data_IF_031193702580
#
_entry.id   IF_031193702580
#
_cell.length_a   1.000
_cell.length_b   1.000
_cell.length_c   1.000
_cell.angle_alpha   90.00
_cell.angle_beta   90.00
_cell.angle_gamma   90.00
#
_symmetry.space_group_name_H-M   'P 1'
#
loop_
_entity.id
_entity.type
_entity.pdbx_description
1 polymer ?
#
# COMPACT_ATOMS: atom_id res chain seq x y z
N UNK A 1 17.34 -1.84 -8.43
CA UNK A 1 16.72 -2.33 -6.79
C UNK A 1 15.46 -2.73 -7.06
N UNK A 2 15.64 -3.83 -5.76
CA UNK A 2 14.21 -4.46 -5.70
C UNK A 2 13.68 -3.56 -4.89
N UNK A 3 12.28 -4.06 -5.40
CA UNK A 3 10.71 -3.26 -4.49
C UNK A 3 10.33 -3.37 -3.63
N UNK A 4 9.92 -2.27 -2.99
CA UNK A 4 9.24 -2.25 -1.66
C UNK A 4 8.52 -3.85 -1.28
N UNK A 5 7.87 -4.05 -2.60
CA UNK A 5 6.84 -5.60 -2.71
C UNK A 5 7.69 -6.82 -3.10
N UNK A 6 9.16 -6.58 -3.62
CA UNK A 6 9.65 -7.60 -3.99
C UNK A 6 10.35 -8.30 -2.73
N UNK A 7 10.60 -7.79 -1.89
CA UNK A 7 11.59 -8.45 -0.31
C UNK A 7 10.46 -8.38 0.38
N UNK A 8 11.37 -9.80 1.34
CA UNK A 8 10.39 -10.23 2.09
C UNK A 8 11.24 -9.44 3.73
N UNK A 9 10.03 -8.99 4.72
CA UNK A 9 10.53 -8.45 5.84
C UNK A 9 10.06 -9.48 7.15
N UNK A 10 10.18 -7.98 8.34
CA UNK A 10 9.76 -8.86 9.83
C UNK A 10 8.46 -9.21 9.53
N UNK A 11 7.91 -10.61 10.37
CA UNK A 11 6.70 -11.05 10.24
C UNK A 11 6.07 -10.87 9.05
N UNK A 12 6.53 -11.21 7.94
CA UNK A 12 6.45 -11.18 6.63
C UNK A 12 4.96 -12.32 6.06
N UNK A 13 4.52 -13.71 6.86
CA UNK A 13 3.62 -14.30 6.94
C UNK A 13 2.46 -13.60 7.41
N UNK A 14 2.38 -12.72 8.06
CA UNK A 14 1.19 -11.72 7.87
C UNK A 14 1.60 -10.01 7.81
N UNK A 15 2.52 -9.84 7.78
CA UNK A 15 2.74 -8.41 8.00
C UNK A 15 3.37 -8.04 6.33
N UNK A 16 2.21 -7.47 5.44
CA UNK A 16 3.15 -7.65 3.60
C UNK A 16 3.85 -6.28 3.70
N UNK A 17 3.34 -5.02 4.81
CA UNK A 17 4.37 -4.00 4.88
C UNK A 17 4.13 -2.76 5.41
N UNK A 18 4.56 -1.78 5.75
CA UNK A 18 4.97 -0.65 6.70
C UNK A 18 4.75 0.28 5.75
N UNK A 19 3.78 1.64 6.21
CA UNK A 19 3.85 3.05 5.08
C UNK A 19 3.59 3.78 6.09
N UNK A 20 4.45 5.29 5.68
CA UNK A 20 4.03 6.53 6.47
C UNK A 20 3.67 6.92 5.46
N UNK A 21 2.92 8.52 5.74
CA UNK A 21 2.88 9.31 5.28
C UNK A 21 2.54 10.72 5.87
N UNK A 22 3.26 11.26 5.04
CA UNK A 22 3.37 13.20 5.75
C UNK A 22 2.63 14.06 4.80
N UNK A 23 1.65 14.77 5.56
CA UNK A 23 0.98 15.77 4.80
C UNK A 23 1.20 17.34 4.70
N UNK A 24 1.66 17.98 3.93
CA UNK A 24 2.10 19.35 4.57
C UNK A 24 1.57 20.03 3.33
N UNK A 25 1.33 21.65 3.85
CA UNK A 25 1.09 22.66 2.97
C UNK A 25 1.89 23.58 3.22
N UNK A 26 2.08 24.39 2.12
CA UNK A 26 2.87 25.63 1.62
C UNK A 26 2.14 26.78 2.21
N UNK A 27 2.97 27.56 2.64
CA UNK A 27 2.92 29.13 3.31
C UNK A 27 2.81 30.17 1.98
N UNK A 28 1.18 30.76 1.80
CA UNK A 28 0.99 31.54 0.73
C UNK A 28 0.26 31.32 -0.35
N UNK A 29 -0.60 29.78 -0.18
CA UNK A 29 -1.73 29.28 -1.00
C UNK A 29 -2.56 28.90 0.09
N UNK A 30 -3.81 28.78 -0.98
CA UNK A 30 -4.52 28.30 -0.03
C UNK A 30 -4.77 26.67 -0.13
N UNK A 31 -5.57 25.95 0.78
CA UNK A 31 -5.55 24.47 0.74
C UNK A 31 -6.25 24.08 -0.72
N UNK A 32 -6.44 22.79 -1.33
CA UNK A 32 -6.41 22.43 -2.49
C UNK A 32 -7.66 22.75 -2.70
N UNK A 33 -8.58 22.44 -2.20
CA UNK A 33 -10.31 22.69 -2.04
C UNK A 33 -10.95 23.66 -2.33
N UNK A 34 -9.63 24.94 -1.96
CA UNK A 34 -10.23 26.46 -2.32
C UNK A 34 -9.41 26.88 -3.63
N UNK A 35 -8.47 26.47 -4.08
CA UNK A 35 -7.23 26.79 -4.99
C UNK A 35 -7.99 26.83 -6.19
N UNK A 36 -7.79 27.85 -7.19
CA UNK A 36 -8.08 28.04 -8.36
C UNK A 36 -6.88 27.39 -8.99
N UNK A 37 -7.40 26.49 -10.72
CA UNK A 37 -6.16 25.91 -11.83
C UNK A 37 -5.18 26.58 -11.94
N UNK A 38 -5.41 27.93 -11.70
CA UNK A 38 -3.96 29.08 -11.50
C UNK A 38 -3.05 28.73 -10.67
N UNK A 39 -3.47 28.68 -9.42
CA UNK A 39 -2.45 28.64 -8.38
C UNK A 39 -2.44 26.99 -8.38
N UNK A 40 -3.13 26.19 -8.60
CA UNK A 40 -2.54 24.88 -8.43
C UNK A 40 -1.41 24.69 -9.98
N UNK A 41 -1.66 25.21 -10.80
CA UNK A 41 -0.03 25.10 -12.00
C UNK A 41 0.89 26.21 -11.04
N UNK A 42 0.85 27.07 -10.48
CA UNK A 42 1.63 27.91 -10.13
C UNK A 42 2.29 27.01 -9.24
N UNK A 43 1.43 26.40 -8.11
CA UNK A 43 2.10 26.02 -7.14
C UNK A 43 2.87 24.14 -7.75
N UNK A 44 1.75 23.74 -8.46
CA UNK A 44 3.33 22.30 -9.08
C UNK A 44 4.08 22.58 -9.92
N UNK A 45 4.11 23.78 -10.46
CA UNK A 45 5.46 24.34 -11.20
C UNK A 45 6.33 24.33 -10.15
N UNK A 46 6.02 25.58 -9.25
CA UNK A 46 7.12 26.24 -8.46
C UNK A 46 7.97 25.24 -7.08
N UNK A 47 6.90 23.91 -6.57
CA UNK A 47 7.40 23.05 -6.22
C UNK A 47 7.51 22.13 -7.30
N UNK A 48 7.78 21.50 -8.10
CA UNK A 48 8.29 20.79 -8.86
C UNK A 48 9.82 21.26 -9.15
N UNK A 49 9.70 22.60 -9.83
CA UNK A 49 11.21 23.40 -9.86
C UNK A 49 12.46 22.98 -8.58
N UNK A 50 11.51 23.56 -7.70
CA UNK A 50 12.33 23.28 -6.50
C UNK A 50 13.22 22.27 -6.11
N UNK A 51 12.25 21.24 -5.85
CA UNK A 51 12.32 19.50 -5.80
C UNK A 51 13.51 19.43 -6.65
N UNK A 52 13.57 19.40 -8.37
CA UNK A 52 14.09 18.94 -9.14
C UNK A 52 15.89 19.24 -8.45
N UNK A 53 16.33 20.55 -7.82
CA UNK A 53 17.60 20.43 -7.24
C UNK A 53 17.98 20.06 -6.11
N UNK A 54 17.37 19.21 -5.46
CA UNK A 54 17.26 18.83 -4.31
C UNK A 54 17.85 17.25 -4.05
N UNK A 55 18.95 17.05 -3.66
CA UNK A 55 19.62 15.47 -3.67
C UNK A 55 18.50 14.94 -2.14
N UNK A 56 18.24 13.83 -2.11
CA UNK A 56 18.23 12.73 -3.04
C UNK A 56 16.85 12.76 -4.60
N UNK A 57 16.46 13.69 -3.93
CA UNK A 57 14.94 13.36 -5.08
C UNK A 57 15.54 13.74 -6.60
N UNK A 58 16.61 14.57 -6.59
CA UNK A 58 16.93 15.20 -8.26
C UNK A 58 17.03 13.80 -9.05
N UNK A 59 17.53 12.54 -7.91
CA UNK A 59 17.59 11.15 -8.89
C UNK A 59 16.32 10.44 -8.98
N UNK A 60 15.31 10.82 -8.80
CA UNK A 60 13.92 10.29 -8.34
C UNK A 60 13.44 10.52 -9.92
N UNK A 61 12.39 9.43 -10.23
CA UNK A 61 11.93 9.67 -11.53
C UNK A 61 10.63 10.48 -11.59
N UNK A 62 10.73 11.83 -12.60
CA UNK A 62 9.79 13.08 -11.82
C UNK A 62 8.67 12.75 -13.35
N UNK A 63 7.30 12.80 -12.67
CA UNK A 63 5.94 12.57 -13.28
C UNK A 63 5.39 13.78 -13.64
N UNK A 64 4.68 14.43 -14.60
CA UNK A 64 4.18 15.58 -14.64
C UNK A 64 2.70 15.00 -14.68
N UNK A 65 1.34 14.61 -14.08
CA UNK A 65 0.32 13.87 -13.69
C UNK A 65 -0.61 14.16 -15.67
N UNK A 66 -0.31 15.55 -15.86
CA UNK A 66 -1.47 15.91 -17.06
C UNK A 66 -0.65 15.45 -18.35
N UNK A 67 0.47 14.66 -18.31
CA UNK A 67 1.01 14.28 -19.77
C UNK A 67 1.22 12.22 -19.72
N UNK A 68 0.53 12.23 -18.22
CA UNK A 68 0.47 10.39 -18.05
C UNK A 68 -1.08 10.45 -18.84
N UNK A 69 -1.18 8.74 -19.59
CA UNK A 69 -2.13 8.37 -19.74
C UNK A 69 -3.41 7.86 -18.20
N UNK A 70 -4.15 7.15 -18.98
CA UNK A 70 -5.30 6.32 -17.88
C UNK A 70 -4.82 5.32 -17.12
N UNK A 71 -3.76 4.60 -18.00
CA UNK A 71 -3.48 3.41 -17.48
C UNK A 71 -2.00 3.41 -16.39
N UNK A 72 -1.48 4.37 -17.10
CA UNK A 72 -0.10 4.77 -16.45
C UNK A 72 -0.27 5.37 -15.11
N UNK A 73 -1.55 6.36 -15.05
CA UNK A 73 -1.80 6.67 -13.54
C UNK A 73 -2.46 5.57 -12.50
N UNK A 74 -3.40 4.10 -13.29
CA UNK A 74 -3.57 3.86 -12.38
C UNK A 74 -2.69 2.36 -12.31
N UNK A 75 -1.90 1.82 -13.35
CA UNK A 75 -0.65 1.04 -12.61
C UNK A 75 0.06 1.39 -11.44
N UNK A 76 0.07 2.73 -11.25
CA UNK A 76 0.80 3.74 -10.16
C UNK A 76 -0.19 3.69 -9.05
N UNK A 77 -1.39 3.56 -8.80
CA UNK A 77 -2.19 3.03 -8.31
C UNK A 77 -1.76 2.02 -7.69
N UNK A 78 -2.33 1.11 -8.50
CA UNK A 78 -1.89 -0.65 -8.32
C UNK A 78 -0.64 -1.15 -7.51
N UNK A 79 0.09 0.00 -8.02
CA UNK A 79 1.52 -0.44 -7.29
C UNK A 79 1.72 0.90 -5.85
N UNK A 80 0.09 1.32 -5.60
CA UNK A 80 0.34 2.06 -4.58
C UNK A 80 1.49 3.14 -4.22
N UNK A 81 1.98 3.55 -5.29
CA UNK A 81 2.97 4.76 -5.74
C UNK A 81 2.22 5.97 -5.60
N UNK A 82 1.12 5.60 -5.33
CA UNK A 82 0.19 7.24 -5.75
C UNK A 82 -1.16 6.80 -5.22
N UNK A 83 -2.26 7.77 -4.89
CA UNK A 83 -3.01 7.55 -4.10
C UNK A 83 -4.16 7.75 -5.19
N UNK A 84 -5.21 7.64 -4.82
CA UNK A 84 -6.71 7.36 -5.46
C UNK A 84 -7.56 8.53 -5.97
N UNK A 85 -6.74 9.62 -5.04
CA UNK A 85 -7.18 10.90 -5.29
C UNK A 85 -6.10 11.40 -6.24
N UNK A 86 -4.77 11.19 -6.72
CA UNK A 86 -3.88 11.83 -7.58
C UNK A 86 -4.20 11.55 -8.43
N UNK A 87 -4.48 9.90 -9.05
CA UNK A 87 -5.11 9.44 -10.11
C UNK A 87 -6.10 10.41 -10.68
N UNK A 88 -6.63 11.16 -9.94
CA UNK A 88 -8.12 11.78 -10.68
C UNK A 88 -7.95 13.19 -10.76
N UNK A 89 -6.50 13.38 -10.20
CA UNK A 89 -6.32 15.09 -9.50
C UNK A 89 -5.80 15.85 -11.03
N UNK A 90 -6.47 17.08 -11.40
CA UNK A 90 -5.87 17.75 -12.35
C UNK A 90 -4.76 18.84 -12.13
N UNK A 91 -3.56 18.72 -13.04
CA UNK A 91 -2.61 20.15 -12.90
C UNK A 91 -1.71 18.97 -11.24
N UNK A 92 -1.71 18.01 -11.73
CA UNK A 92 -0.76 17.36 -10.31
C UNK A 92 0.64 16.71 -11.14
N UNK A 93 1.96 16.54 -10.08
CA UNK A 93 3.04 15.98 -10.21
C UNK A 93 3.79 14.89 -9.58
N UNK A 94 4.76 14.44 -9.61
CA UNK A 94 5.34 13.53 -8.34
C UNK A 94 6.47 13.01 -8.70
N UNK A 95 7.60 12.64 -7.62
CA UNK A 95 8.94 12.00 -7.26
C UNK A 95 8.30 10.53 -7.17
N UNK A 96 9.51 9.80 -7.83
CA UNK A 96 9.34 8.01 -7.30
C UNK A 96 10.66 7.96 -7.58
N UNK A 97 11.03 7.46 -6.49
CA UNK A 97 12.25 6.76 -5.85
C UNK A 97 12.19 5.25 -7.51
N UNK A 98 13.38 5.09 -7.40
CA UNK A 98 13.75 4.06 -8.46
C UNK A 98 13.39 2.35 -7.72
N UNK A 99 13.45 2.31 -6.31
CA UNK A 99 12.69 0.85 -6.20
C UNK A 99 11.47 1.19 -5.60
N UNK A 100 10.92 2.15 -5.74
CA UNK A 100 9.29 3.07 -5.70
C UNK A 100 9.28 2.80 -4.03
N UNK A 101 10.26 2.99 -3.11
CA UNK A 101 9.94 2.83 -1.19
C UNK A 101 9.38 4.24 -1.05
N UNK A 102 10.23 5.34 -1.77
CA UNK A 102 9.53 6.58 -1.56
C UNK A 102 9.09 7.13 -2.97
N UNK A 103 7.62 7.82 -2.49
CA UNK A 103 7.14 8.63 -3.46
C UNK A 103 6.53 10.34 -2.90
N UNK A 104 6.44 11.38 -3.82
CA UNK A 104 6.48 12.62 -3.22
C UNK A 104 5.40 12.64 -4.49
N UNK A 105 4.14 13.00 -3.71
CA UNK A 105 2.47 13.49 -4.79
C UNK A 105 2.50 14.99 -4.52
N UNK A 106 2.54 15.97 -5.37
CA UNK A 106 2.56 17.09 -5.01
C UNK A 106 0.71 17.54 -5.84
N UNK A 107 0.29 18.51 -5.44
CA UNK A 107 -1.09 18.81 -5.55
C UNK A 107 -1.98 17.86 -5.22
N UNK A 108 -2.12 16.99 -4.02
CA UNK A 108 -2.92 15.86 -3.93
C UNK A 108 -3.99 16.30 -3.23
N UNK A 109 -4.60 15.87 -2.18
CA UNK A 109 -5.32 16.53 -1.05
C UNK A 109 -4.68 17.69 -0.24
N UNK A 110 -3.57 17.34 0.02
CA UNK A 110 -2.30 18.53 0.40
C UNK A 110 -1.35 18.89 -0.32
N UNK A 111 -0.79 19.76 -0.13
CA UNK A 111 0.18 20.16 -1.78
C UNK A 111 1.23 19.51 -1.54
N UNK A 112 1.60 19.07 -0.57
CA UNK A 112 2.52 17.75 -0.56
C UNK A 112 2.09 16.88 0.23
N UNK A 113 2.50 15.71 -0.32
CA UNK A 113 2.38 14.21 0.51
C UNK A 113 3.11 13.22 0.07
N UNK A 114 4.13 13.11 1.63
CA UNK A 114 5.64 12.33 0.99
C UNK A 114 4.80 10.70 1.57
N UNK A 115 5.04 10.22 0.83
CA UNK A 115 4.73 8.45 1.33
C UNK A 115 6.36 7.74 0.88
N UNK A 116 6.17 7.09 2.36
CA UNK A 116 7.75 5.80 2.39
C UNK A 116 6.42 4.37 2.52
N UNK A 117 7.44 2.79 1.98
CA UNK A 117 7.16 2.21 2.63
C UNK A 117 8.70 1.27 2.76
N UNK A 118 8.70 0.35 3.51
CA UNK A 118 8.88 -1.00 3.99
C UNK A 118 8.22 -2.21 4.06
N UNK A 119 9.29 -2.64 3.24
CA UNK A 119 8.81 -4.73 3.67
C UNK A 119 8.67 -5.05 5.19
N UNK A 120 7.21 -5.85 5.26
CA UNK A 120 7.15 -6.30 6.61
C UNK A 120 6.60 -5.24 7.56
N UNK A 121 6.99 -6.14 9.21
CA UNK A 121 7.01 -5.01 10.03
C UNK A 121 8.00 -4.01 10.25
N UNK A 122 8.11 -2.57 9.68
CA UNK A 122 9.29 -2.11 10.02
C UNK A 122 8.84 -0.61 9.77
N UNK A 123 8.26 -0.34 10.74
CA UNK A 123 7.31 1.41 11.09
C UNK A 123 8.81 2.55 10.74
N UNK A 124 10.03 2.04 11.49
CA UNK A 124 10.65 2.85 11.93
C UNK A 124 11.49 3.41 10.70
N UNK A 125 11.57 2.14 10.25
CA UNK A 125 12.47 2.20 8.43
C UNK A 125 11.58 3.34 7.67
N UNK A 126 10.08 3.32 7.12
CA UNK A 126 9.41 3.87 6.88
C UNK A 126 9.53 5.43 7.23
N UNK A 127 9.29 5.34 8.84
CA UNK A 127 8.89 6.52 9.11
C UNK A 127 10.16 7.62 8.48
N UNK A 128 11.79 6.72 8.77
CA UNK A 128 13.00 7.72 8.54
C UNK A 128 13.42 7.94 7.24
N UNK A 129 12.57 6.99 6.09
CA UNK A 129 12.69 7.46 5.02
C UNK A 129 11.93 8.89 4.91
N UNK A 130 10.45 8.99 5.42
CA UNK A 130 9.51 9.76 5.05
C UNK A 130 10.17 10.87 5.75
N UNK A 131 10.22 11.19 6.63
CA UNK A 131 11.35 11.84 7.76
C UNK A 131 12.54 12.75 7.29
N UNK A 132 13.43 12.12 6.73
CA UNK A 132 14.17 12.42 5.99
C UNK A 132 14.23 13.25 4.62
N UNK A 133 12.95 13.02 4.24
CA UNK A 133 12.24 13.56 2.87
C UNK A 133 11.37 14.76 3.38
N UNK A 134 10.94 14.80 4.10
CA UNK A 134 9.99 15.97 4.76
C UNK A 134 11.62 17.21 5.41
N UNK A 135 12.36 16.53 5.74
CA UNK A 135 13.48 17.46 6.24
C UNK A 135 13.71 18.14 4.77
N UNK A 136 14.47 17.56 4.02
CA UNK A 136 15.22 18.22 2.88
C UNK A 136 14.39 18.95 1.84
N UNK A 137 13.16 18.49 1.90
CA UNK A 137 11.82 19.21 1.03
C UNK A 137 11.89 21.10 2.06
N UNK A 138 11.12 21.01 3.68
CA UNK A 138 11.03 21.83 4.77
C UNK A 138 12.05 22.63 4.67
N UNK A 139 13.60 22.48 4.18
CA UNK A 139 14.37 23.20 4.00
C UNK A 139 13.96 24.09 2.96
N UNK A 140 14.01 23.79 1.82
CA UNK A 140 13.25 25.15 0.78
C UNK A 140 12.07 25.76 0.80
N UNK A 141 10.91 24.51 1.69
CA UNK A 141 9.80 25.09 0.78
C UNK A 141 9.00 25.46 2.62
N UNK A 142 8.62 26.56 2.58
CA UNK A 142 8.13 27.24 3.94
C UNK A 142 6.48 26.50 3.96
N UNK A 143 6.40 25.27 5.12
CA UNK A 143 5.56 25.14 5.36
C UNK A 143 4.38 25.64 6.41
N UNK A 144 3.22 25.65 5.97
CA UNK A 144 2.24 26.16 6.83
C UNK A 144 1.55 25.08 8.34
N UNK A 145 2.83 26.31 9.35
CA UNK A 145 2.64 25.28 10.86
C UNK A 145 1.83 26.28 11.69
N UNK A 146 1.72 25.65 12.32
CA UNK A 146 1.27 26.58 13.90
C UNK A 146 1.58 26.01 15.32
N UNK A 147 2.17 26.48 15.84
CA UNK A 147 2.86 26.22 17.20
C UNK A 147 1.74 25.54 17.93
N UNK A 148 0.54 26.09 17.83
CA UNK A 148 -0.61 24.95 18.83
C UNK A 148 -1.10 23.82 18.70
N UNK A 149 -1.62 23.81 17.34
CA UNK A 149 -2.01 23.11 16.16
C UNK A 149 -0.98 21.99 15.27
N UNK A 150 -0.10 22.49 15.05
CA UNK A 150 1.36 21.23 14.41
C UNK A 150 1.25 21.66 12.75
N UNK A 151 1.20 20.90 11.87
CA UNK A 151 1.44 21.29 10.41
C UNK A 151 -0.08 21.48 9.73
N UNK A 152 -0.28 22.05 9.39
CA UNK A 152 -2.18 22.66 8.86
C UNK A 152 -1.98 21.93 7.71
N UNK A 153 -3.43 21.38 8.06
CA UNK A 153 -3.70 20.46 6.42
C UNK A 153 -5.20 20.59 6.11
N UNK A 154 -5.34 19.61 5.01
CA UNK A 154 -6.21 20.14 3.83
C UNK A 154 -7.94 19.37 5.25
N UNK A 155 -7.68 18.47 5.44
CA UNK A 155 -8.39 18.01 6.78
C UNK A 155 -7.91 17.82 8.03
N UNK A 156 -8.78 18.46 8.72
CA UNK A 156 -8.39 18.74 10.10
C UNK A 156 -7.96 17.31 10.86
N UNK A 157 -8.39 16.49 10.60
CA UNK A 157 -8.19 14.86 11.16
C UNK A 157 -6.69 14.34 10.49
N UNK A 158 -5.89 15.69 9.65
CA UNK A 158 -4.30 15.01 9.77
C UNK A 158 -3.30 16.21 10.26
N UNK A 159 -4.41 17.27 10.53
CA UNK A 159 -3.67 18.32 11.54
C UNK A 159 -2.87 17.61 12.70
N UNK A 160 -1.70 18.77 12.95
CA UNK A 160 -0.95 18.16 14.13
C UNK A 160 0.58 17.49 13.87
N UNK A 161 0.94 16.42 13.73
CA UNK A 161 2.14 15.51 12.92
C UNK A 161 1.82 15.30 10.94
N UNK A 162 0.47 15.34 10.69
CA UNK A 162 0.30 15.17 9.17
C UNK A 162 0.77 13.98 9.12
N UNK A 163 0.73 12.84 9.67
CA UNK A 163 1.44 11.89 9.72
C UNK A 163 -0.10 10.73 9.46
N UNK A 164 -0.20 9.75 8.81
CA UNK A 164 -0.63 8.22 8.43
C UNK A 164 0.44 7.18 8.66
N UNK A 165 0.11 6.69 9.49
CA UNK A 165 1.09 5.22 9.69
C UNK A 165 -0.26 4.38 9.66
N UNK A 166 0.66 3.59 8.41
CA UNK A 166 -0.35 2.03 8.44
C UNK A 166 0.46 0.92 8.28
N UNK A 167 -0.07 0.11 8.91
CA UNK A 167 0.09 -1.69 8.52
C UNK A 167 -0.61 -2.50 7.26
N UNK A 168 0.30 -2.78 6.26
CA UNK A 168 -0.57 -3.92 5.22
C UNK A 168 -0.92 -5.06 5.98
N UNK A 169 -2.00 -6.01 6.33
CA UNK A 169 -2.26 -7.11 6.69
C UNK A 169 -2.32 -8.52 5.98
N UNK A 170 -2.22 -9.68 5.80
CA UNK A 170 -2.73 -10.64 5.47
C UNK A 170 -3.26 -11.67 6.41
N UNK A 171 -4.52 -11.34 6.30
CA UNK A 171 -5.30 -11.81 8.02
C UNK A 171 -6.73 -13.27 6.89
N UNK A 172 -6.37 -13.99 6.45
CA UNK A 172 -7.42 -14.77 5.81
C UNK A 172 -7.49 -15.81 7.02
N UNK A 173 -6.97 -16.15 7.88
CA UNK A 173 -7.69 -17.09 9.12
C UNK A 173 -8.82 -16.44 9.87
N UNK A 174 -8.29 -14.65 9.94
CA UNK A 174 -9.35 -14.01 10.72
C UNK A 174 -10.62 -14.04 10.27
N UNK A 175 -10.72 -13.61 8.35
CA UNK A 175 -11.37 -13.48 7.96
C UNK A 175 -12.25 -14.74 7.68
N UNK A 176 -11.90 -15.75 7.18
CA UNK A 176 -12.32 -17.08 7.50
C UNK A 176 -13.45 -17.88 8.75
N UNK A 177 -12.82 -17.13 9.46
CA UNK A 177 -13.54 -17.18 11.14
C UNK A 177 -14.31 -16.07 11.45
N UNK A 178 -14.78 -15.11 10.56
CA UNK A 178 -15.87 -13.95 10.55
C UNK A 178 -15.14 -13.24 11.80
N UNK A 179 -14.07 -12.76 12.30
CA UNK A 179 -13.34 -12.35 13.36
C UNK A 179 -13.64 -10.80 13.19
N UNK A 180 -13.18 -10.46 11.49
CA UNK A 180 -12.88 -9.01 11.16
C UNK A 180 -13.75 -8.22 11.83
N UNK A 181 -14.97 -8.28 11.70
CA UNK A 181 -16.45 -7.56 12.17
C UNK A 181 -16.23 -7.30 13.40
N UNK A 182 -15.55 -8.05 14.62
CA UNK A 182 -15.39 -8.00 15.98
C UNK A 182 -13.98 -7.30 16.22
N UNK A 183 -13.29 -7.19 15.63
CA UNK A 183 -11.99 -6.39 14.90
C UNK A 183 -11.69 -5.29 14.82
N UNK A 184 -12.72 -4.96 14.44
CA UNK A 184 -12.87 -3.73 13.56
C UNK A 184 -13.12 -2.65 14.62
N UNK A 185 -14.61 -2.64 15.55
CA UNK A 185 -14.83 -1.55 16.91
C UNK A 185 -13.37 -1.79 18.03
N UNK A 186 -12.95 -3.05 17.93
CA UNK A 186 -11.93 -3.53 19.05
C UNK A 186 -10.60 -1.99 19.08
N UNK A 187 -10.25 -2.33 17.80
CA UNK A 187 -9.14 -1.42 17.29
C UNK A 187 -9.18 0.06 17.29
N UNK A 188 -10.71 0.60 16.45
CA UNK A 188 -11.02 1.88 17.07
C UNK A 188 -11.03 2.56 18.91
N UNK A 189 -11.36 1.85 19.48
CA UNK A 189 -10.95 1.99 20.66
C UNK A 189 -9.31 2.55 21.77
N UNK A 190 -8.50 2.50 20.58
CA UNK A 190 -7.10 2.52 20.54
C UNK A 190 -6.68 3.98 19.57
N UNK A 191 -7.78 4.81 18.66
CA UNK A 191 -8.13 5.52 17.95
C UNK A 191 -7.33 4.94 16.45
N UNK A 192 -7.28 3.82 16.11
CA UNK A 192 -7.46 2.94 15.13
C UNK A 192 -8.25 2.69 14.11
N UNK A 193 -7.99 2.78 12.91
CA UNK A 193 -9.03 1.64 11.88
C UNK A 193 -8.21 0.70 10.84
N UNK A 194 -8.95 -0.48 11.38
CA UNK A 194 -8.70 -1.55 10.36
C UNK A 194 -10.03 -1.71 9.17
N UNK A 195 -9.49 -1.78 8.18
CA UNK A 195 -9.95 -1.80 6.51
C UNK A 195 -9.29 -2.88 5.74
N UNK A 196 -10.51 -3.30 4.43
CA UNK A 196 -10.32 -3.65 3.61
C UNK A 196 -9.21 -2.75 2.76
N UNK A 197 -8.11 -3.50 2.16
CA UNK A 197 -7.67 -2.49 1.11
C UNK A 197 -8.26 -2.23 -0.29
N UNK A 198 -8.69 -3.53 -0.64
CA UNK A 198 -9.83 -3.41 -2.07
C UNK A 198 -10.85 -4.53 -1.44
N UNK A 199 -12.36 -4.44 -2.13
CA UNK A 199 -13.70 -4.90 -1.17
C UNK A 199 -14.37 -4.39 -0.43
N UNK A 200 -15.20 -5.36 0.42
CA UNK A 200 -16.16 -5.11 1.82
C UNK A 200 -15.21 -5.10 2.79
N UNK A 201 -15.27 -4.31 3.98
CA UNK A 201 -14.28 -4.02 5.16
C UNK A 201 -14.59 -4.87 6.09
N UNK A 202 -15.86 -5.88 5.60
CA UNK A 202 -15.90 -7.44 6.42
C UNK A 202 -15.09 -8.83 6.02
N UNK A 203 -14.62 -8.47 4.25
CA UNK A 203 -14.31 -9.24 3.39
C UNK A 203 -13.40 -8.79 2.14
N UNK A 204 -11.92 -8.33 2.96
CA UNK A 204 -11.63 -8.05 2.00
C UNK A 204 -10.86 -8.67 0.41
N UNK A 205 -10.54 -8.37 -0.26
CA UNK A 205 -10.03 -9.09 -1.86
C UNK A 205 -8.63 -9.37 -1.38
N UNK A 206 -8.39 -10.81 -1.65
CA UNK A 206 -7.06 -11.65 -1.24
C UNK A 206 -6.93 -11.36 0.15
N UNK A 207 -8.00 -11.49 1.05
CA UNK A 207 -7.82 -11.14 2.58
C UNK A 207 -6.87 -10.19 3.29
N UNK A 208 -6.71 -9.01 2.38
CA UNK A 208 -5.66 -7.74 2.37
C UNK A 208 -6.54 -6.56 3.23
N UNK A 209 -5.99 -6.27 4.84
CA UNK A 209 -6.60 -5.56 5.52
C UNK A 209 -5.47 -4.23 5.50
N UNK A 210 -5.81 -2.73 5.91
CA UNK A 210 -4.89 -1.85 6.57
C UNK A 210 -5.41 -1.66 7.34
N UNK A 211 -4.65 -1.95 8.38
CA UNK A 211 -4.55 -1.19 9.72
C UNK A 211 -3.61 0.20 10.00
N UNK A 212 -4.43 1.68 10.39
CA UNK A 212 -4.12 3.04 10.40
C UNK A 212 -4.51 3.60 11.31
N UNK A 213 -3.90 5.00 11.74
CA UNK A 213 -3.88 5.54 12.61
C UNK A 213 -4.83 6.74 12.22
N UNK A 214 -6.05 7.11 13.37
CA UNK A 214 -7.09 7.81 12.97
C UNK A 214 -6.70 9.34 13.41
N UNK A 215 -5.99 9.46 14.41
CA UNK A 215 -5.73 10.53 15.29
C UNK A 215 -3.86 11.07 15.13
N UNK A 216 -4.28 12.25 15.04
CA UNK A 216 -2.81 12.63 14.65
C UNK A 216 -2.57 14.09 15.70
N UNK A 217 -3.86 15.26 15.55
CA UNK A 217 -3.48 16.00 16.69
C UNK A 217 -3.34 15.79 18.23
N UNK A 218 -2.00 16.28 18.74
CA UNK A 218 -2.37 16.20 19.69
C UNK A 218 -0.98 14.71 20.50
N UNK A 219 -0.62 14.17 19.32
CA UNK A 219 0.31 12.81 19.41
C UNK A 219 1.57 13.19 19.21
N UNK A 220 2.43 12.63 19.34
CA UNK A 220 3.90 12.57 18.80
C UNK A 220 3.96 11.67 17.53
N UNK A 221 4.55 11.64 16.80
CA UNK A 221 4.87 10.36 15.69
C UNK A 221 5.46 9.20 16.62
N UNK A 222 6.22 9.22 17.42
CA UNK A 222 6.71 8.21 18.42
C UNK A 222 5.38 7.42 19.04
N UNK A 223 4.27 8.20 19.49
CA UNK A 223 3.33 7.89 20.17
C UNK A 223 2.51 7.15 19.01
N UNK A 224 2.53 7.56 18.09
CA UNK A 224 1.46 7.03 17.05
C UNK A 224 1.92 5.94 16.27
N UNK A 225 3.09 5.37 16.63
CA UNK A 225 4.02 4.26 15.81
C UNK A 225 3.84 3.23 16.60
N UNK A 226 4.42 3.45 18.01
CA UNK A 226 3.88 2.87 19.11
C UNK A 226 2.80 2.22 19.52
N UNK A 227 1.63 3.05 19.57
CA UNK A 227 0.53 2.56 19.63
C UNK A 227 0.09 1.84 18.25
N UNK A 228 0.91 1.43 17.10
CA UNK A 228 -0.15 0.99 15.86
C UNK A 228 1.06 -0.09 16.35
N UNK A 229 1.85 -0.24 16.47
CA UNK A 229 2.73 -1.54 16.63
C UNK A 229 2.73 -2.20 17.60
N UNK A 230 2.02 -1.72 18.94
CA UNK A 230 1.24 -2.80 19.62
C UNK A 230 0.15 -3.68 19.27
N UNK A 231 -1.03 -2.68 18.76
CA UNK A 231 -2.47 -3.42 17.76
C UNK A 231 -1.84 -4.21 17.01
N UNK A 232 -0.73 -3.78 15.88
CA UNK A 232 -0.25 -4.71 14.64
C UNK A 232 0.11 -6.09 15.62
N UNK A 233 0.89 -6.20 16.57
CA UNK A 233 1.16 -7.50 17.04
C UNK A 233 -0.01 -8.33 18.20
N UNK A 234 -0.35 -7.66 18.36
CA UNK A 234 -1.99 -8.49 18.83
C UNK A 234 -3.08 -8.84 17.74
N UNK A 235 -3.15 -8.27 16.53
CA UNK A 235 -3.49 -8.40 15.57
C UNK A 235 -2.43 -10.04 14.75
N UNK A 236 -1.35 -9.80 14.62
CA UNK A 236 -0.55 -10.60 14.40
C UNK A 236 -0.67 -11.92 14.93
N UNK A 237 -0.84 -12.26 16.23
CA UNK A 237 -0.78 -13.19 17.46
C UNK A 237 -2.10 -14.35 17.20
N UNK A 238 -3.32 -13.11 16.97
CA UNK A 238 -4.40 -13.82 17.01
C UNK A 238 -4.50 -14.27 15.53
N UNK A 239 -4.05 -13.94 14.38
CA UNK A 239 -4.08 -14.60 13.10
C UNK A 239 -3.29 -15.90 13.12
N UNK A 240 -2.07 -15.61 13.46
CA UNK A 240 -1.41 -16.63 14.07
C UNK A 240 -2.25 -18.25 14.55
N UNK A 241 -2.95 -17.68 15.80
CA UNK A 241 -3.40 -18.55 16.58
C UNK A 241 -4.59 -19.15 15.82
N UNK A 242 -5.33 -18.31 14.93
CA UNK A 242 -6.53 -19.00 14.49
C UNK A 242 -5.68 -19.66 12.95
N UNK A 243 -5.09 -19.15 12.40
CA UNK A 243 -4.38 -20.56 11.30
C UNK A 243 -3.54 -21.55 12.30
N UNK A 244 -3.00 -21.40 12.93
CA UNK A 244 -2.68 -23.00 13.98
C UNK A 244 -3.75 -23.66 14.22
N UNK A 245 -4.86 -23.71 15.14
CA UNK A 245 -6.26 -23.38 14.67
C UNK A 245 -6.66 -24.51 14.47
N UNK A 246 -6.54 -23.82 12.58
CA UNK A 246 -7.37 -24.50 11.56
C UNK A 246 -6.96 -25.69 11.20
N UNK A 247 -5.35 -25.16 10.97
CA UNK A 247 -4.44 -26.08 10.44
C UNK A 247 -4.46 -27.74 11.39
N UNK A 248 -4.31 -27.39 13.11
CA UNK A 248 -4.55 -28.93 13.93
C UNK A 248 -5.81 -29.07 13.70
N UNK A 249 -6.99 -28.92 13.27
CA UNK A 249 -8.47 -29.32 13.50
C UNK A 249 -8.75 -29.63 12.13
N UNK A 250 -8.41 -29.57 10.68
CA UNK A 250 -8.80 -29.66 9.40
C UNK A 250 -7.29 -29.50 8.18
N UNK A 251 -6.41 -30.23 8.80
CA UNK A 251 -5.48 -30.34 7.84
C UNK A 251 -5.16 -30.87 6.86
N UNK A 252 -6.09 -31.93 6.76
CA UNK A 252 -6.36 -31.99 4.89
C UNK A 252 -6.73 -31.61 4.01
N UNK A 253 -8.51 -30.12 4.83
CA UNK A 253 -8.84 -29.19 3.81
C UNK A 253 -7.98 -28.29 3.90
N UNK A 254 -7.34 -27.62 4.75
CA UNK A 254 -5.98 -26.68 4.67
C UNK A 254 -5.11 -26.97 3.22
N UNK A 255 -4.76 -28.59 3.32
CA UNK A 255 -4.05 -28.95 2.36
C UNK A 255 -4.26 -28.90 0.89
N UNK A 256 -5.87 -29.37 0.90
CA UNK A 256 -6.62 -29.34 -0.20
C UNK A 256 -6.83 -28.24 -0.85
N UNK A 257 -7.57 -27.12 -0.39
CA UNK A 257 -7.51 -25.74 -0.53
C UNK A 257 -6.61 -25.36 -1.40
N UNK A 258 -4.88 -24.84 -0.49
CA UNK A 258 -3.97 -24.51 -1.29
C UNK A 258 -3.65 -25.39 -2.87
N UNK A 259 -3.71 -26.57 -2.46
CA UNK A 259 -2.92 -27.98 -3.88
C UNK A 259 -3.97 -27.48 -5.06
N UNK A 260 -5.59 -27.22 -4.25
CA UNK A 260 -6.62 -26.73 -5.47
C UNK A 260 -6.15 -25.43 -6.28
N UNK A 261 -6.25 -24.66 -4.90
CA UNK A 261 -5.37 -23.40 -5.71
C UNK A 261 -4.49 -23.12 -6.64
N UNK A 262 -3.91 -23.55 -6.19
CA UNK A 262 -2.73 -24.31 -7.17
C UNK A 262 -2.60 -24.61 -8.24
N UNK A 263 -3.42 -25.84 -8.41
CA UNK A 263 -3.68 -26.78 -9.78
C UNK A 263 -4.81 -25.62 -10.52
N UNK A 264 -5.50 -25.26 -10.00
CA UNK A 264 -6.60 -24.39 -10.87
C UNK A 264 -5.68 -23.07 -11.16
N UNK A 265 -4.70 -21.97 -10.54
CA UNK A 265 -3.89 -21.23 -11.68
C UNK A 265 -2.91 -21.51 -12.59
N UNK A 266 -2.36 -23.01 -11.85
CA UNK A 266 -1.61 -23.80 -13.22
C UNK A 266 -2.08 -23.75 -14.33
N UNK A 267 -3.33 -24.67 -14.45
CA UNK A 267 -3.88 -24.50 -15.47
C UNK A 267 -4.96 -24.21 -16.49
N UNK A 268 -5.54 -23.31 -15.45
CA UNK A 268 -6.55 -22.34 -15.85
C UNK A 268 -6.43 -21.18 -17.08
N UNK A 269 -7.03 -21.02 -18.46
CA UNK A 269 -6.47 -20.26 -19.47
C UNK A 269 -7.66 -19.22 -19.49
N UNK A 270 -8.04 -18.67 -18.29
CA UNK A 270 -8.61 -17.48 -18.14
C UNK A 270 -8.85 -17.34 -15.88
N UNK A 271 -8.83 -16.30 -15.71
CA UNK A 271 -8.74 -15.74 -14.30
C UNK A 271 -9.64 -14.61 -14.19
N UNK A 272 -10.73 -14.21 -13.40
CA UNK A 272 -10.94 -12.97 -13.44
C UNK A 272 -9.96 -12.41 -11.97
N UNK A 273 -9.79 -10.97 -12.11
CA UNK A 273 -8.68 -10.52 -10.76
C UNK A 273 -9.81 -11.32 -9.43
N UNK A 274 -10.81 -11.29 -9.33
CA UNK A 274 -11.22 -11.93 -7.63
C UNK A 274 -10.94 -13.28 -7.54
N UNK A 275 -10.53 -14.14 -8.52
CA UNK A 275 -10.52 -15.09 -8.64
C UNK A 275 -8.73 -15.58 -8.17
N UNK A 276 -8.44 -14.23 -9.10
CA UNK A 276 -6.93 -14.54 -8.53
C UNK A 276 -6.48 -13.82 -7.56
N UNK A 277 -6.59 -12.82 -7.29
CA UNK A 277 -6.33 -12.62 -5.67
C UNK A 277 -7.33 -13.43 -4.56
N UNK A 278 -7.94 -14.25 -4.76
CA UNK A 278 -8.36 -15.06 -3.71
C UNK A 278 -7.42 -16.52 -3.78
N UNK A 279 -7.06 -16.88 -5.11
CA UNK A 279 -6.47 -18.48 -5.01
C UNK A 279 -4.89 -18.10 -5.44
N UNK A 280 -4.68 -16.49 -5.49
CA UNK A 280 -3.39 -16.13 -4.38
C UNK A 280 -2.98 -16.08 -3.22
N UNK A 281 -4.20 -15.87 -2.45
CA UNK A 281 -4.21 -15.44 -0.81
C UNK A 281 -4.02 -17.13 -0.27
N UNK A 282 -5.01 -18.05 -0.94
CA UNK A 282 -4.57 -19.19 -0.29
C UNK A 282 -3.28 -19.63 -0.85
N UNK A 283 -2.53 -19.89 -1.44
CA UNK A 283 -1.69 -20.52 -1.74
C UNK A 283 -0.44 -19.37 -0.84
N UNK A 284 -0.17 -18.33 -0.77
CA UNK A 284 0.12 -16.91 0.53
C UNK A 284 -0.15 -17.85 1.95
N UNK A 285 -1.36 -18.09 1.78
CA UNK A 285 -1.45 -18.85 3.58
C UNK A 285 -0.64 -19.91 3.03
N UNK A 286 -0.99 -20.90 2.69
CA UNK A 286 -0.28 -21.99 2.31
C UNK A 286 1.35 -21.90 2.81
N UNK A 287 1.99 -20.93 2.08
CA UNK A 287 3.79 -20.86 1.87
C UNK A 287 4.18 -20.30 3.63
N UNK A 288 2.89 -19.56 3.85
CA UNK A 288 3.08 -18.67 5.43
C UNK A 288 2.72 -19.76 6.61
N UNK A 289 2.04 -20.86 6.26
CA UNK A 289 1.80 -22.19 6.97
C UNK A 289 2.63 -22.99 7.28
N UNK A 290 3.58 -22.93 6.04
CA UNK A 290 4.58 -23.97 5.89
C UNK A 290 3.76 -25.45 5.26
N UNK A 291 2.61 -25.40 5.28
CA UNK A 291 1.85 -26.27 4.07
C UNK A 291 2.45 -27.25 3.13
N UNK A 292 2.93 -25.65 2.22
CA UNK A 292 3.80 -26.20 1.17
C UNK A 292 5.01 -25.38 0.95
N UNK A 293 5.87 -25.71 0.19
CA UNK A 293 7.60 -24.62 0.31
C UNK A 293 7.55 -24.86 -1.25
N UNK A 294 8.13 -23.80 -1.94
CA UNK A 294 8.42 -23.35 -2.96
C UNK A 294 10.14 -22.85 -2.92
N UNK A 295 11.26 -23.39 -3.84
CA UNK A 295 12.89 -23.14 -3.88
C UNK A 295 12.69 -21.79 -4.26
N UNK A 296 13.21 -21.02 -3.33
CA UNK A 296 13.59 -19.24 -4.23
C UNK A 296 12.31 -19.07 -3.65
N UNK A 297 11.25 -18.91 -3.09
CA UNK A 297 9.98 -18.14 -3.49
C UNK A 297 8.93 -17.96 -2.17
N UNK A 298 9.52 -17.42 -1.45
CA UNK A 298 7.84 -16.85 -0.36
C UNK A 298 6.84 -15.97 -0.31
N UNK A 299 6.01 -15.91 0.91
CA UNK A 299 4.52 -15.23 0.83
C UNK A 299 5.18 -13.74 0.17
N UNK A 300 6.10 -13.20 0.43
CA UNK A 300 6.42 -12.23 -0.40
C UNK A 300 6.54 -12.04 -1.55
N UNK A 301 6.66 -13.03 -2.51
CA UNK A 301 6.77 -13.07 -3.71
C UNK A 301 4.90 -13.47 -4.59
N UNK A 302 4.17 -13.85 -3.70
CA UNK A 302 3.21 -14.13 -3.95
C UNK A 302 2.28 -12.88 -4.10
N UNK A 303 2.65 -11.88 -3.38
CA UNK A 303 1.91 -10.82 -3.14
C UNK A 303 2.68 -9.53 -4.05
N UNK A 304 3.72 -9.97 -4.78
CA UNK A 304 4.15 -9.11 -6.30
C UNK A 304 3.19 -9.83 -7.50
N UNK A 305 3.00 -11.70 -7.56
CA UNK A 305 2.08 -11.53 -8.19
C UNK A 305 0.43 -11.04 -8.31
N UNK A 306 0.40 -10.79 -6.84
CA UNK A 306 -1.37 -10.10 -6.43
C UNK A 306 -0.94 -8.89 -7.39
N UNK A 307 -0.34 -8.03 -6.84
CA UNK A 307 0.40 -6.95 -7.61
C UNK A 307 0.11 -6.76 -8.98
N UNK A 308 0.91 -7.92 -9.53
CA UNK A 308 1.16 -8.16 -11.04
C UNK A 308 -0.17 -8.62 -11.73
N UNK A 309 -1.24 -9.49 -11.33
CA UNK A 309 -2.61 -9.28 -12.17
C UNK A 309 -3.61 -8.18 -12.17
N UNK A 310 -3.07 -7.27 -11.75
CA UNK A 310 -4.11 -5.77 -11.80
C UNK A 310 -3.90 -5.45 -12.79
N UNK A 311 -5.27 -4.82 -13.86
CA UNK A 311 -5.75 -4.31 -15.18
C UNK A 311 -4.45 -3.79 -15.71
N UNK A 312 -3.96 -2.60 -15.06
CA UNK A 312 -2.72 -1.08 -15.39
C UNK A 312 -1.61 -2.07 -15.64
N UNK A 313 -1.60 -2.83 -14.78
CA UNK A 313 0.16 -3.47 -14.45
C UNK A 313 0.12 -4.45 -15.59
N UNK A 314 -0.71 -5.42 -15.66
CA UNK A 314 -0.84 -6.25 -17.35
C UNK A 314 -1.07 -5.23 -18.50
N UNK A 315 -1.64 -4.46 -18.86
CA UNK A 315 -1.47 -3.82 -20.26
C UNK A 315 -0.31 -2.69 -19.76
N UNK A 316 0.42 -2.55 -19.39
CA UNK A 316 1.98 -1.86 -19.35
C UNK A 316 3.17 -2.97 -19.36
N UNK A 317 2.56 -4.61 -19.22
CA UNK A 317 3.30 -5.25 -19.57
C UNK A 317 3.40 -5.81 -20.78
N UNK A 318 1.89 -5.97 -21.46
CA UNK A 318 1.74 -6.18 -22.61
C UNK A 318 1.85 -5.13 -24.23
N UNK A 319 2.17 -4.24 -23.27
CA UNK A 319 1.82 -3.02 -24.36
C UNK A 319 0.58 -2.70 -25.33
N UNK A 320 -0.45 -3.21 -24.94
CA UNK A 320 -1.58 -3.58 -25.76
C UNK A 320 -3.05 -2.99 -25.10
N UNK A 321 -3.85 -2.13 -25.76
CA UNK A 321 -5.35 -2.20 -25.13
C UNK A 321 -5.91 -3.58 -24.94
N UNK A 322 -6.38 -4.20 -24.04
CA UNK A 322 -7.41 -5.49 -23.78
C UNK A 322 -8.77 -4.97 -23.51
N UNK A 323 -9.60 -5.74 -23.95
CA UNK A 323 -11.31 -6.10 -23.32
C UNK A 323 -10.76 -7.19 -22.23
N UNK A 324 -12.35 -7.06 -21.48
CA UNK A 324 -11.95 -7.76 -20.17
C UNK A 324 -11.85 -9.39 -20.62
N UNK A 325 -12.06 -10.22 -21.46
CA UNK A 325 -11.81 -11.36 -21.90
C UNK A 325 -10.15 -11.34 -22.15
N UNK A 326 -9.63 -10.67 -22.90
CA UNK A 326 -8.08 -10.81 -22.75
C UNK A 326 -6.98 -10.41 -21.56
N UNK A 327 -8.08 -9.01 -21.07
CA UNK A 327 -7.41 -9.06 -19.46
C UNK A 327 -7.43 -10.59 -18.52
N UNK A 328 -8.59 -11.39 -18.54
CA UNK A 328 -8.53 -12.35 -18.02
C UNK A 328 -7.57 -13.59 -18.69
N UNK A 329 -7.74 -13.56 -20.22
CA UNK A 329 -6.38 -14.58 -20.50
C UNK A 329 -4.86 -14.11 -20.31
N UNK A 330 -4.69 -12.99 -20.32
CA UNK A 330 -3.44 -12.36 -19.99
C UNK A 330 -3.31 -12.83 -18.60
N UNK A 331 -4.15 -12.20 -17.49
CA UNK A 331 -3.68 -12.61 -16.21
C UNK A 331 -3.66 -14.29 -15.94
N UNK A 332 -4.47 -15.51 -16.90
CA UNK A 332 -4.25 -16.34 -16.59
C UNK A 332 -2.56 -16.94 -16.83
N UNK A 333 -2.28 -16.16 -17.88
CA UNK A 333 -0.95 -16.10 -18.63
C UNK A 333 0.27 -15.70 -17.78
N UNK A 334 0.07 -14.77 -17.04
CA UNK A 334 0.91 -14.10 -16.37
C UNK A 334 0.90 -14.61 -15.10
N UNK A 335 0.21 -15.07 -14.47
CA UNK A 335 0.50 -16.64 -13.40
C UNK A 335 1.13 -17.48 -13.95
N UNK A 336 0.80 -18.12 -14.82
CA UNK A 336 1.34 -19.28 -14.85
C UNK A 336 2.55 -19.26 -15.47
N UNK A 337 3.29 -18.35 -15.46
CA UNK A 337 4.58 -17.65 -16.49
C UNK A 337 5.62 -17.70 -14.81
N UNK A 338 4.63 -17.24 -13.71
CA UNK A 338 5.39 -17.02 -12.71
C UNK A 338 5.15 -17.55 -11.74
N UNK A 339 4.16 -18.28 -11.43
CA UNK A 339 3.70 -19.58 -10.39
C UNK A 339 5.48 -20.68 -10.23
N UNK A 340 5.33 -20.23 -9.02
CA UNK A 340 6.77 -21.31 -8.57
C UNK A 340 6.18 -22.98 -8.94
N UNK A 341 7.06 -23.87 -8.77
CA UNK A 341 6.82 -25.56 -8.22
C UNK A 341 6.78 -25.20 -7.04
N UNK A 342 6.10 -25.92 -6.47
CA UNK A 342 5.41 -26.56 -4.97
C UNK A 342 5.94 -27.66 -4.50
N UNK A 343 5.85 -27.91 -3.16
CA UNK A 343 6.46 -29.22 -3.14
C UNK A 343 6.08 -29.35 -1.52
#
# INVERSE_FOLDING_TARGET
>A
MLRWFEEGGNNSDVVISSRVRLARNINGYNFSYKMSDTDAKKLVKNVTDQLKTISPISGYNSYNFDYLDAYQKMGMRERHVISPYLEKQDYAAGFVAPDEDVSIMINEEDHIRIQAFAAGMNMQKAYTLADKMDDVIGDVLDYSYDQKFGYLTTLPSNAGTGMRASYMLHLPALAGNDKISGLIPEVGRFGLVLKAMEGDNNKALGDIYQLTNLVTLGKSEKDIIDNLDNIAEQIIAQERNYRKQYITKRKMTALDMVYRSYGVLKYARKVTLNDGELLLSQIRFGLASGLIKADGFDESNIYQLMIGIHPANLLMISNKDMNEEELEVSRADFIREHLPTIH
#
